data_IF_208039816994
#
_entry.id   IF_208039816994
#
_cell.length_a   1.000
_cell.length_b   1.000
_cell.length_c   1.000
_cell.angle_alpha   90.00
_cell.angle_beta   90.00
_cell.angle_gamma   90.00
#
_symmetry.space_group_name_H-M   'P 1'
#
loop_
_entity.id
_entity.type
_entity.pdbx_description
1 polymer ?
#
# COMPACT_ATOMS: atom_id res chain seq x y z
N UNK A 1 26.58 -9.52 -6.25
CA UNK A 1 25.72 -8.83 -5.69
C UNK A 1 25.43 -9.41 -4.13
N UNK A 2 25.62 -8.25 -3.29
CA UNK A 2 25.72 -7.90 -1.92
C UNK A 2 23.72 -8.03 -1.41
N UNK A 3 23.81 -8.92 -0.10
CA UNK A 3 22.73 -8.97 0.21
C UNK A 3 21.62 -7.87 0.42
N UNK A 4 22.55 -6.81 0.88
CA UNK A 4 22.32 -4.87 0.67
C UNK A 4 21.38 -4.99 -0.40
N UNK A 5 22.11 -5.07 -2.09
CA UNK A 5 21.79 -4.91 -3.31
C UNK A 5 20.28 -5.88 -3.45
N UNK A 6 20.21 -6.85 -3.32
CA UNK A 6 19.16 -7.84 -3.71
C UNK A 6 17.89 -7.04 -2.61
N UNK A 7 18.18 -7.07 -1.66
CA UNK A 7 17.39 -6.16 -0.70
C UNK A 7 16.79 -4.63 -1.05
N UNK A 8 17.26 -3.97 -1.76
CA UNK A 8 17.24 -2.68 -2.41
C UNK A 8 16.24 -3.27 -3.62
N UNK A 9 16.89 -4.11 -4.39
CA UNK A 9 15.86 -4.07 -5.97
C UNK A 9 14.67 -5.13 -5.36
N UNK A 10 14.56 -5.60 -4.75
CA UNK A 10 13.33 -6.00 -4.13
C UNK A 10 12.14 -5.43 -3.96
N UNK A 11 12.59 -4.39 -2.75
CA UNK A 11 11.99 -3.11 -2.43
C UNK A 11 11.19 -2.37 -3.69
N UNK A 12 12.28 -1.91 -4.50
CA UNK A 12 12.37 -0.69 -5.64
C UNK A 12 11.34 -1.88 -6.18
N UNK A 13 11.59 -2.62 -6.37
CA UNK A 13 10.54 -3.87 -7.77
C UNK A 13 9.40 -3.75 -7.27
N UNK A 14 9.12 -4.26 -6.25
CA UNK A 14 7.38 -4.14 -5.39
C UNK A 14 7.38 -2.32 -5.70
N UNK A 15 7.80 -1.83 -5.00
CA UNK A 15 7.35 0.07 -5.34
C UNK A 15 7.04 0.46 -6.86
N UNK A 16 7.64 0.02 -7.89
CA UNK A 16 7.47 -0.05 -8.78
C UNK A 16 6.22 -0.33 -9.31
N UNK A 17 6.15 -1.98 -9.04
CA UNK A 17 4.76 -2.43 -9.26
C UNK A 17 3.73 -2.04 -8.79
N UNK A 18 3.68 -1.17 -7.60
CA UNK A 18 2.49 -1.03 -6.70
C UNK A 18 1.75 0.13 -7.47
N UNK A 19 3.21 1.21 -7.84
CA UNK A 19 3.00 2.44 -8.54
C UNK A 19 2.01 2.13 -10.37
N UNK A 20 2.85 1.57 -10.75
CA UNK A 20 2.40 0.80 -12.27
C UNK A 20 0.56 -0.13 -12.02
N UNK A 21 0.45 -0.63 -11.06
CA UNK A 21 -1.15 -0.94 -10.36
C UNK A 21 -1.89 0.13 -10.25
N UNK A 22 -2.03 0.94 -9.52
CA UNK A 22 -2.35 2.10 -8.99
C UNK A 22 -2.73 2.68 -10.13
N UNK A 23 -1.79 3.22 -11.51
CA UNK A 23 -1.45 3.94 -12.63
C UNK A 23 -2.42 3.46 -13.27
N UNK A 24 -2.97 2.06 -13.26
CA UNK A 24 -3.29 1.01 -14.38
C UNK A 24 -4.84 0.84 -13.75
N UNK A 25 -4.98 1.28 -12.41
CA UNK A 25 -6.05 0.87 -11.60
C UNK A 25 -7.17 2.33 -12.15
N UNK A 26 -6.34 3.82 -12.82
CA UNK A 26 -7.04 4.68 -12.86
C UNK A 26 -7.38 4.56 -14.62
N UNK A 27 -7.39 4.12 -15.68
CA UNK A 27 -8.05 3.40 -16.69
C UNK A 27 -9.19 3.19 -16.61
N UNK A 28 -9.69 4.05 -17.44
CA UNK A 28 -11.51 3.73 -17.28
C UNK A 28 -12.04 2.26 -17.58
N UNK A 29 -11.62 1.63 -18.33
CA UNK A 29 -11.89 0.19 -18.04
C UNK A 29 -11.02 -0.92 -17.53
N UNK A 30 -10.45 -0.70 -16.67
CA UNK A 30 -9.25 -1.13 -15.59
C UNK A 30 -10.52 -2.30 -14.80
N UNK A 31 -10.42 -3.31 -14.71
CA UNK A 31 -10.45 -3.99 -13.96
C UNK A 31 -9.99 -4.10 -12.21
N UNK A 32 -8.75 -3.88 -12.00
CA UNK A 32 -8.00 -3.25 -11.28
C UNK A 32 -8.09 -2.26 -9.98
N UNK A 33 -8.78 -2.84 -8.64
CA UNK A 33 -9.36 -1.95 -7.84
C UNK A 33 -8.15 -1.31 -7.65
N UNK A 34 -8.43 0.20 -7.37
CA UNK A 34 -7.32 1.27 -7.13
C UNK A 34 -7.42 0.75 -5.32
N UNK A 35 -6.15 1.52 -4.88
CA UNK A 35 -5.74 1.90 -3.84
C UNK A 35 -6.82 2.11 -2.60
N UNK A 36 -7.02 3.46 -3.46
CA UNK A 36 -8.62 3.69 -2.51
C UNK A 36 -9.51 2.98 -2.75
N UNK A 37 -10.38 2.48 -3.76
CA UNK A 37 -11.45 1.43 -3.66
C UNK A 37 -11.08 0.09 -2.38
N UNK A 38 -9.90 -0.30 -2.11
CA UNK A 38 -9.30 -1.40 -1.23
C UNK A 38 -9.45 -0.76 0.18
N UNK A 39 -8.92 0.18 0.24
CA UNK A 39 -8.92 1.14 1.50
C UNK A 39 -10.78 1.30 1.94
N UNK A 40 -11.46 1.62 1.17
CA UNK A 40 -12.68 2.21 1.08
C UNK A 40 -13.96 0.61 1.51
N UNK A 41 -13.15 -0.27 0.91
CA UNK A 41 -14.48 -1.81 0.87
C UNK A 41 -13.61 -2.12 2.03
N UNK A 42 -12.61 -2.20 2.45
CA UNK A 42 -11.64 -2.48 4.14
C UNK A 42 -12.68 -1.54 5.16
N UNK A 43 -12.87 -0.08 4.88
CA UNK A 43 -13.97 0.25 6.30
C UNK A 43 -15.38 -0.16 5.87
N UNK A 44 -15.53 -0.55 5.08
CA UNK A 44 -16.86 -1.48 5.54
C UNK A 44 -17.59 -2.23 6.50
N UNK A 45 -16.52 -2.88 7.17
CA UNK A 45 -16.55 -3.87 7.76
C UNK A 45 -16.11 -3.27 9.28
N UNK A 46 -16.65 -3.53 10.55
CA UNK A 46 -15.32 -3.41 12.13
C UNK A 46 -14.31 -3.48 11.93
N UNK A 47 -14.06 -4.27 11.46
CA UNK A 47 -12.20 -5.35 11.41
C UNK A 47 -11.51 -4.30 10.56
N UNK A 48 -11.95 -4.26 9.51
CA UNK A 48 -11.27 -3.48 8.82
C UNK A 48 -10.75 -2.05 9.09
N UNK A 49 -12.14 -1.21 9.36
CA UNK A 49 -11.55 -0.06 9.93
C UNK A 49 -10.83 -0.06 11.31
N UNK A 50 -10.40 -0.85 11.80
CA UNK A 50 -9.80 -1.10 12.95
C UNK A 50 -8.32 -1.14 12.17
N UNK A 51 -7.83 -2.23 11.20
CA UNK A 51 -6.92 -2.66 10.56
C UNK A 51 -6.29 -0.93 9.87
N UNK A 52 -7.42 -0.35 9.64
CA UNK A 52 -6.88 0.31 8.76
C UNK A 52 -6.61 2.14 10.07
N UNK A 53 -7.18 1.90 10.80
CA UNK A 53 -6.64 3.17 11.95
C UNK A 53 -6.05 2.36 12.58
N UNK A 54 -5.43 1.25 13.17
CA UNK A 54 -4.45 0.51 13.50
C UNK A 54 -2.88 0.91 12.54
N UNK A 55 -2.99 0.77 11.62
CA UNK A 55 -2.10 1.25 10.42
C UNK A 55 -1.85 2.26 10.39
N UNK A 56 -2.88 2.96 10.59
CA UNK A 56 -2.53 4.65 10.51
C UNK A 56 -1.79 5.15 11.81
N UNK A 57 -1.88 4.83 12.67
CA UNK A 57 -1.70 5.23 14.36
C UNK A 57 -0.31 4.65 14.16
N UNK A 58 -0.10 3.13 13.86
CA UNK A 58 1.31 2.71 13.45
C UNK A 58 1.82 3.88 12.81
N UNK A 59 1.66 4.00 11.22
CA UNK A 59 2.79 5.16 10.57
C UNK A 59 2.92 6.30 11.58
N UNK A 60 1.72 6.82 11.83
CA UNK A 60 1.97 8.08 12.91
C UNK A 60 2.55 8.10 13.79
N UNK A 61 3.14 7.02 14.80
CA UNK A 61 4.02 6.64 16.17
C UNK A 61 5.09 6.46 15.67
N UNK A 62 5.20 5.97 14.28
CA UNK A 62 6.85 5.13 13.89
C UNK A 62 7.53 6.39 13.11
N UNK A 63 6.74 7.66 12.71
CA UNK A 63 7.44 8.82 11.88
C UNK A 63 7.58 10.11 13.15
N UNK A 64 6.58 9.91 14.20
CA UNK A 64 6.64 11.12 15.03
C UNK A 64 7.49 10.76 16.49
N UNK A 65 7.83 9.34 15.79
CA UNK A 65 8.69 8.80 17.42
C UNK A 65 10.40 9.10 16.73
N UNK A 66 10.46 9.75 15.62
CA UNK A 66 12.44 9.98 15.18
C UNK A 66 12.09 11.37 15.43
#
# INVERSE_FOLDING_TARGET
MSNRQITILIWAGLAVAMLLLEALSRRRRSRIPSFGALVTRGMRTASGRVAVLAGWLWIGLHYFSR
#
